data_IF_018768363796
#
_entry.id   IF_018768363796
#
_cell.length_a   1.000
_cell.length_b   1.000
_cell.length_c   1.000
_cell.angle_alpha   90.00
_cell.angle_beta   90.00
_cell.angle_gamma   90.00
#
_symmetry.space_group_name_H-M   'P 1'
#
loop_
_entity.id
_entity.type
_entity.pdbx_description
1 polymer ?
#
# COMPACT_ATOMS: atom_id res chain seq x y z
N UNK A 1 8.26 7.47 -17.50
CA UNK A 1 7.09 7.08 -17.65
C UNK A 1 6.40 7.81 -16.27
N UNK A 2 7.34 8.07 -14.64
CA UNK A 2 7.23 8.67 -14.00
C UNK A 2 7.26 10.44 -14.16
N UNK A 3 7.93 10.81 -14.77
CA UNK A 3 8.20 12.17 -15.04
C UNK A 3 6.48 12.94 -15.57
N UNK A 4 5.85 11.75 -16.39
CA UNK A 4 4.67 12.54 -16.41
C UNK A 4 3.49 12.48 -15.84
N UNK A 5 3.95 11.34 -14.67
CA UNK A 5 2.70 11.46 -13.56
C UNK A 5 3.32 12.40 -12.67
N UNK A 6 4.00 13.10 -12.60
CA UNK A 6 4.50 14.12 -12.02
C UNK A 6 4.40 15.48 -12.66
N UNK A 7 4.18 15.67 -13.81
CA UNK A 7 3.79 16.57 -14.40
C UNK A 7 2.04 16.50 -14.27
N UNK A 8 1.72 15.71 -14.76
CA UNK A 8 -0.31 15.96 -14.38
C UNK A 8 -0.33 15.78 -13.13
N UNK A 9 0.23 15.99 -11.68
CA UNK A 9 0.35 16.10 -10.60
C UNK A 9 0.20 17.33 -10.30
N UNK A 10 1.38 17.89 -10.69
CA UNK A 10 1.52 19.53 -10.68
C UNK A 10 0.41 20.48 -11.19
N UNK A 11 -0.02 20.09 -12.27
CA UNK A 11 -0.68 20.81 -13.48
C UNK A 11 -1.88 21.08 -12.84
N UNK A 12 -2.79 20.08 -12.46
CA UNK A 12 -4.08 19.55 -12.27
C UNK A 12 -4.56 19.99 -10.51
N UNK A 13 -3.33 21.01 -10.07
CA UNK A 13 -3.97 21.77 -9.03
C UNK A 13 -4.28 20.79 -8.04
N UNK A 14 -4.17 19.24 -7.82
CA UNK A 14 -4.95 18.24 -7.07
C UNK A 14 -4.41 18.24 -5.37
N UNK A 15 -5.67 17.88 -4.90
CA UNK A 15 -5.33 17.69 -3.06
C UNK A 15 -4.77 17.00 -3.10
N UNK A 16 -4.24 15.65 -3.39
CA UNK A 16 -3.86 14.57 -3.49
C UNK A 16 -3.46 13.31 -4.26
N UNK A 17 -3.54 12.06 -4.45
CA UNK A 17 -3.37 11.31 -4.79
C UNK A 17 -3.74 9.92 -4.42
N UNK A 18 -4.22 8.83 -4.79
CA UNK A 18 -4.25 7.75 -4.50
C UNK A 18 -3.39 6.60 -5.30
N UNK A 19 -2.98 5.49 -4.95
CA UNK A 19 -2.26 4.39 -5.37
C UNK A 19 -3.00 3.21 -4.94
N UNK A 20 -3.98 2.35 -5.76
CA UNK A 20 -4.05 1.08 -5.51
C UNK A 20 -3.32 0.21 -6.30
N UNK A 21 -2.96 -1.20 -5.60
CA UNK A 21 -2.09 -1.91 -6.08
C UNK A 21 -2.21 -2.99 -5.86
N UNK A 22 -2.35 -3.89 -6.42
CA UNK A 22 -3.28 -5.57 -6.36
C UNK A 22 -1.98 -6.37 -6.48
N UNK A 23 -0.98 -7.12 -5.84
CA UNK A 23 -0.36 -7.61 -5.68
C UNK A 23 -0.71 -9.53 -5.44
N UNK A 24 -0.06 -9.94 -6.85
CA UNK A 24 -0.87 -11.37 -6.85
C UNK A 24 0.50 -12.25 -6.44
N UNK A 25 -0.82 -13.52 -5.53
CA UNK A 25 0.72 -14.43 -5.40
C UNK A 25 1.98 -14.36 -4.40
N UNK A 26 2.00 -13.59 -3.56
CA UNK A 26 2.60 -12.96 -2.31
C UNK A 26 3.12 -14.17 -1.61
N UNK A 27 4.55 -14.42 -1.37
CA UNK A 27 4.91 -14.91 0.13
C UNK A 27 3.81 -14.98 1.14
N UNK A 28 3.25 -16.22 1.11
CA UNK A 28 2.83 -16.16 2.56
C UNK A 28 2.89 -16.52 3.89
N UNK A 29 3.84 -16.57 3.97
CA UNK A 29 4.79 -16.50 5.67
C UNK A 29 4.73 -14.45 6.09
N UNK A 30 4.93 -13.74 4.60
CA UNK A 30 5.08 -12.76 4.90
C UNK A 30 3.50 -11.83 5.29
N UNK A 31 2.77 -12.39 4.25
CA UNK A 31 1.73 -11.47 4.48
C UNK A 31 0.66 -11.99 5.75
N UNK A 32 1.03 -13.32 6.25
CA UNK A 32 0.29 -13.80 7.36
C UNK A 32 1.06 -13.51 8.60
N UNK A 33 2.07 -12.48 8.33
CA UNK A 33 3.32 -11.92 9.81
C UNK A 33 2.60 -10.45 10.12
N UNK A 34 1.97 -10.79 11.35
CA UNK A 34 1.83 -8.77 12.06
C UNK A 34 3.31 -8.17 11.87
N UNK A 35 4.48 -8.89 11.82
CA UNK A 35 5.47 -8.05 12.37
C UNK A 35 6.25 -7.67 10.68
N UNK A 36 6.05 -8.72 9.97
CA UNK A 36 6.30 -8.66 8.58
C UNK A 36 5.38 -7.54 7.65
N UNK A 37 4.42 -7.25 8.02
CA UNK A 37 3.07 -6.24 7.54
C UNK A 37 3.77 -4.86 8.47
N UNK A 38 3.88 -4.79 9.45
CA UNK A 38 4.20 -3.77 10.28
C UNK A 38 6.22 -3.41 9.66
N UNK A 39 6.97 -4.36 9.21
CA UNK A 39 8.07 -3.74 8.84
C UNK A 39 7.63 -2.85 7.08
N UNK A 40 6.59 -3.62 6.93
CA UNK A 40 6.38 -3.12 5.24
C UNK A 40 5.85 -1.27 5.21
N UNK A 41 4.94 -1.15 6.35
CA UNK A 41 4.26 0.04 6.53
C UNK A 41 5.29 0.61 7.27
N UNK A 42 6.39 0.70 7.79
CA UNK A 42 7.86 1.54 8.46
C UNK A 42 8.58 2.17 7.36
N UNK A 43 8.83 1.07 6.84
CA UNK A 43 10.03 0.90 5.14
C UNK A 43 8.92 1.97 3.55
N UNK A 44 7.47 1.65 3.79
CA UNK A 44 6.57 2.38 2.69
C UNK A 44 6.83 3.75 3.72
N UNK A 45 6.70 4.39 4.47
CA UNK A 45 6.37 5.63 4.79
C UNK A 45 7.95 6.35 4.66
N UNK A 46 8.73 5.49 5.40
CA UNK A 46 10.03 6.15 4.83
C UNK A 46 10.69 6.11 3.31
N UNK A 47 10.04 5.37 2.33
CA UNK A 47 10.12 5.62 1.26
C UNK A 47 9.75 6.51 0.21
N UNK A 48 8.18 7.19 0.77
CA UNK A 48 7.52 8.23 0.40
C UNK A 48 7.41 9.23 1.44
N UNK A 49 8.36 9.31 1.90
CA UNK A 49 8.59 10.36 2.98
C UNK A 49 7.70 10.99 3.78
N UNK A 50 6.65 10.77 4.41
CA UNK A 50 6.07 10.64 5.12
C UNK A 50 5.74 10.46 6.25
N UNK A 51 5.62 11.54 7.34
CA UNK A 51 5.51 10.94 8.76
C UNK A 51 4.09 10.40 9.32
N UNK A 52 4.25 9.11 9.91
CA UNK A 52 3.48 8.27 10.62
C UNK A 52 2.78 9.20 11.18
N UNK A 53 1.63 8.77 11.95
CA UNK A 53 0.90 9.16 12.56
C UNK A 53 -0.18 8.34 13.66
N UNK A 54 0.19 8.11 14.55
CA UNK A 54 0.00 7.23 15.82
C UNK A 54 0.33 5.77 15.26
N UNK A 55 -0.09 4.59 15.83
CA UNK A 55 0.68 3.06 15.89
C UNK A 55 -0.07 2.83 14.59
N UNK A 56 0.40 1.60 13.87
CA UNK A 56 -0.18 0.93 12.63
C UNK A 56 -1.15 0.10 13.46
N UNK A 57 -2.88 0.01 13.05
CA UNK A 57 -3.00 -0.67 13.68
C UNK A 57 -3.34 -2.06 12.46
N UNK A 58 -3.00 -3.53 12.89
CA UNK A 58 -2.78 -4.49 12.16
C UNK A 58 -3.72 -5.62 13.09
N UNK A 59 -4.78 -5.98 12.23
CA UNK A 59 -5.51 -7.11 13.25
C UNK A 59 -5.73 -8.10 11.93
N UNK A 60 -5.96 -9.28 12.74
CA UNK A 60 -5.91 -10.60 11.61
C UNK A 60 -7.47 -10.76 12.00
N UNK A 61 -8.56 -11.37 11.12
CA UNK A 61 -9.67 -11.30 11.35
C UNK A 61 -10.50 -11.90 9.91
N UNK A 62 -11.75 -12.71 10.40
CA UNK A 62 -11.88 -13.59 9.71
C UNK A 62 -12.58 -15.34 10.14
N UNK A 63 -13.70 -15.34 9.88
CA UNK A 63 -14.10 -16.37 10.70
C UNK A 63 -14.19 -18.17 10.02
N UNK A 64 -14.12 -17.70 9.09
CA UNK A 64 -13.96 -18.79 7.53
C UNK A 64 -12.60 -18.78 6.68
N UNK A 65 -12.02 -19.39 6.31
CA UNK A 65 -10.71 -19.68 5.16
C UNK A 65 -11.06 -19.17 4.01
N UNK A 66 -12.00 -18.68 3.40
CA UNK A 66 -12.45 -17.49 2.47
C UNK A 66 -11.85 -15.86 2.90
N UNK A 67 -12.69 -15.83 4.04
CA UNK A 67 -12.22 -14.31 4.35
C UNK A 67 -11.63 -13.52 5.38
N UNK A 68 -10.43 -14.92 5.82
CA UNK A 68 -9.20 -14.99 7.00
C UNK A 68 -8.25 -14.05 6.30
N UNK A 69 -7.78 -12.97 6.71
CA UNK A 69 -6.78 -12.34 6.93
C UNK A 69 -6.06 -11.25 7.62
N UNK A 70 -5.33 -10.57 7.16
CA UNK A 70 -5.00 -9.23 8.28
C UNK A 70 -5.83 -8.32 7.40
N UNK A 71 -5.92 -7.30 7.83
CA UNK A 71 -6.16 -6.07 7.16
C UNK A 71 -5.20 -5.00 8.39
N UNK A 72 -5.03 -3.65 7.56
CA UNK A 72 -3.82 -2.69 7.95
C UNK A 72 -4.02 -1.82 7.76
N UNK A 73 -4.46 -0.47 8.82
CA UNK A 73 -4.18 0.74 8.37
C UNK A 73 -3.07 1.71 9.57
N UNK A 74 -2.35 2.36 8.64
CA UNK A 74 -1.58 3.69 8.73
C UNK A 74 -2.26 5.12 8.86
N UNK A 75 -2.54 5.86 9.90
CA UNK A 75 -2.70 7.04 9.76
C UNK A 75 -1.05 7.66 9.11
N UNK A 76 -1.03 8.83 8.64
CA UNK A 76 -0.34 9.83 8.07
C UNK A 76 -0.32 10.72 8.36
N UNK A 77 0.39 11.89 8.11
CA UNK A 77 0.10 13.48 8.93
C UNK A 77 -0.93 14.17 7.73
N UNK A 78 -0.65 13.93 6.67
CA UNK A 78 -1.45 14.35 5.22
C UNK A 78 -2.63 13.50 5.39
N UNK A 79 -2.78 12.09 5.46
CA UNK A 79 -3.61 11.02 5.00
C UNK A 79 -4.01 10.08 5.67
N UNK A 80 -3.76 8.56 4.80
CA UNK A 80 -3.74 7.34 4.98
C UNK A 80 -3.39 6.00 4.13
N UNK A 81 -2.57 5.42 4.88
CA UNK A 81 -2.21 4.40 4.57
C UNK A 81 -2.99 2.91 4.52
N UNK A 82 -3.41 2.07 3.76
CA UNK A 82 -4.43 0.73 4.07
C UNK A 82 -4.17 -0.50 3.52
N UNK A 83 -4.06 -1.55 4.03
CA UNK A 83 -3.96 -2.98 3.14
C UNK A 83 -4.86 -4.14 3.89
N UNK A 84 -5.30 -4.99 2.99
CA UNK A 84 -5.57 -6.19 3.38
C UNK A 84 -4.92 -7.54 2.59
N UNK A 85 -4.56 -8.36 3.05
CA UNK A 85 -3.35 -9.87 2.62
C UNK A 85 -4.38 -10.53 3.08
N UNK A 86 -5.16 -10.99 1.91
CA UNK A 86 -5.65 -12.98 1.84
C UNK A 86 -5.21 -13.86 1.68
N UNK A 87 -5.96 -14.10 2.78
CA UNK A 87 -4.71 -16.06 3.13
C UNK A 87 -4.88 -17.18 2.05
N UNK A 88 -6.17 -17.17 1.99
CA UNK A 88 -6.57 -18.14 0.60
C UNK A 88 -6.09 -17.74 -0.37
N UNK A 89 -5.92 -16.19 -1.07
CA UNK A 89 -5.40 -16.43 -2.50
C UNK A 89 -3.87 -16.35 -2.69
N UNK A 90 -3.16 -15.58 -1.54
CA UNK A 90 -2.26 -15.33 -1.40
C UNK A 90 -2.17 -13.68 -1.48
N UNK A 91 -2.93 -12.96 -2.06
CA UNK A 91 -3.23 -11.59 -2.48
C UNK A 91 -3.17 -10.90 -1.47
N UNK A 92 -2.21 -9.58 -2.07
CA UNK A 92 -2.61 -8.21 -1.17
C UNK A 92 -2.89 -7.00 -1.49
N UNK A 93 -3.89 -6.44 -1.17
CA UNK A 93 -4.76 -4.95 -1.86
C UNK A 93 -4.05 -4.01 -0.96
N UNK A 94 -3.21 -2.78 -1.56
CA UNK A 94 -3.07 -2.07 -0.90
C UNK A 94 -3.33 -0.50 -1.62
N UNK A 95 -3.51 0.71 -0.41
CA UNK A 95 -4.16 1.76 -1.14
C UNK A 95 -3.03 3.05 -0.33
N UNK A 96 -2.42 3.51 -0.79
CA UNK A 96 -1.14 4.78 -0.67
C UNK A 96 -2.39 6.07 -0.79
N UNK A 97 -3.20 6.20 0.63
CA UNK A 97 -3.33 7.90 -0.25
C UNK A 97 -2.69 9.10 0.73
N UNK A 98 -2.59 10.09 -0.22
CA UNK A 98 -1.27 11.29 0.51
C UNK A 98 -2.05 12.61 -0.10
N UNK A 99 -1.29 13.35 0.47
CA UNK A 99 -1.34 14.85 -0.32
C UNK A 99 -0.13 15.10 -0.66
N UNK A 100 0.87 14.68 -0.32
CA UNK A 100 2.58 14.52 -1.19
C UNK A 100 2.43 14.05 -2.32
N UNK A 101 2.98 14.14 -3.41
CA UNK A 101 2.96 13.12 -4.82
C UNK A 101 3.73 12.10 -4.00
N UNK A 102 3.99 11.46 -4.28
CA UNK A 102 4.66 9.82 -4.81
C UNK A 102 4.84 9.30 -6.24
N UNK A 103 5.09 8.45 -6.36
CA UNK A 103 5.74 7.46 -7.59
C UNK A 103 5.06 6.74 -7.48
N UNK A 104 3.76 6.12 -8.06
CA UNK A 104 3.30 4.88 -7.51
C UNK A 104 3.97 4.12 -8.19
N UNK A 105 4.51 3.85 -9.10
CA UNK A 105 5.25 2.74 -9.66
C UNK A 105 6.54 2.97 -9.24
N UNK A 106 7.04 3.49 -8.77
CA UNK A 106 8.10 3.13 -7.46
C UNK A 106 7.35 2.45 -6.40
N UNK A 107 6.27 2.70 -5.32
CA UNK A 107 5.57 2.07 -4.56
C UNK A 107 4.77 1.04 -5.00
N UNK A 108 4.56 0.74 -6.34
CA UNK A 108 3.87 -0.78 -6.68
C UNK A 108 5.49 -1.76 -6.52
N UNK A 109 6.48 -1.29 -7.78
CA UNK A 109 7.82 -1.91 -7.44
C UNK A 109 8.26 -2.32 -6.17
N UNK A 110 8.37 -1.35 -5.02
CA UNK A 110 8.72 -1.91 -3.82
C UNK A 110 8.02 -2.90 -3.20
N UNK A 111 6.85 -2.96 -3.50
CA UNK A 111 5.63 -3.71 -2.88
C UNK A 111 6.03 -5.10 -3.27
N UNK A 112 5.68 -5.28 -4.95
CA UNK A 112 5.84 -6.40 -4.80
C UNK A 112 7.23 -7.15 -4.88
N UNK A 113 8.75 -6.64 -4.46
CA UNK A 113 9.78 -6.98 -4.33
C UNK A 113 9.65 -7.11 -2.27
N UNK A 114 9.22 -6.25 -1.72
CA UNK A 114 8.96 -6.47 -0.20
C UNK A 114 8.44 -7.79 0.02
N UNK A 115 6.92 -8.28 -0.17
CA UNK A 115 5.91 -9.45 -0.45
C UNK A 115 6.10 -10.76 -1.56
N UNK A 116 7.64 -10.27 -2.37
CA UNK A 116 7.75 -11.35 -3.20
C UNK A 116 6.44 -12.35 -4.17
N UNK A 117 6.04 -11.28 -4.83
CA UNK A 117 4.35 -10.81 -5.41
C UNK A 117 4.94 -11.72 -6.98
N UNK A 118 3.69 -12.16 -7.30
CA UNK A 118 4.40 -12.83 -9.07
C UNK A 118 4.13 -11.88 -9.73
N UNK A 119 2.99 -10.73 -10.10
CA UNK A 119 3.23 -9.76 -10.35
C UNK A 119 2.29 -8.63 -9.75
N UNK A 120 1.98 -7.53 -10.46
CA UNK A 120 0.98 -6.59 -9.88
C UNK A 120 0.00 -6.03 -10.61
N UNK A 121 -0.70 -5.60 -10.66
CA UNK A 121 -2.02 -4.32 -10.67
C UNK A 121 -1.62 -3.03 -9.90
N UNK A 122 -1.51 -1.76 -10.58
CA UNK A 122 -1.46 -0.58 -10.32
C UNK A 122 -2.67 0.00 -11.20
N UNK A 123 -3.61 1.37 -10.30
CA UNK A 123 -4.67 2.22 -10.34
C UNK A 123 -3.57 3.25 -9.47
N UNK A 124 -3.88 4.73 -10.25
CA UNK A 124 -3.85 5.62 -9.73
C UNK A 124 -5.05 6.73 -9.77
N UNK A 125 -5.09 7.62 -9.37
CA UNK A 125 -6.07 8.79 -9.54
C UNK A 125 -5.61 9.97 -8.58
N UNK A 126 -5.72 11.03 -9.31
CA UNK A 126 -5.55 12.57 -8.87
C UNK A 126 -6.79 12.93 -8.30
N UNK A 127 -6.81 13.12 -6.73
CA UNK A 127 -7.86 13.74 -6.00
C UNK A 127 -7.55 15.32 -6.01
N UNK A 128 -9.38 15.79 -6.52
CA UNK A 128 -9.34 17.08 -6.87
C UNK A 128 -10.61 17.50 -5.74
#
# INVERSE_FOLDING_TARGET
MADRIKLEYDKNNTWGMVASIDLHVCNPQYIRSKSKIKEFVLALCDLIEVKRFGECIIINFGERDEIQGYSMTQLIETSLISGHFANKTNNTYLDIFSCKYFNPEQIAKFSQHFFQSKDYKLHYIFRK
#
